data_IF_816633854839
#
_entry.id   IF_816633854839
#
_cell.length_a   1.000
_cell.length_b   1.000
_cell.length_c   1.000
_cell.angle_alpha   90.00
_cell.angle_beta   90.00
_cell.angle_gamma   90.00
#
_symmetry.space_group_name_H-M   'P 1'
#
loop_
_entity.id
_entity.type
_entity.pdbx_description
1 polymer ?
#
# COMPACT_ATOMS: atom_id res chain seq x y z
N UNK A 1 -24.20 20.11 8.98
CA UNK A 1 -23.58 20.26 10.45
C UNK A 1 -22.08 20.20 9.57
N UNK A 2 -21.23 21.31 9.79
CA UNK A 2 -19.97 21.22 9.31
C UNK A 2 -19.00 20.40 10.16
N UNK A 3 -18.83 18.42 10.06
CA UNK A 3 -18.01 18.14 10.84
C UNK A 3 -16.65 18.50 10.91
N UNK A 4 -16.17 19.88 10.19
CA UNK A 4 -14.92 20.16 10.33
C UNK A 4 -14.71 21.21 11.63
N UNK A 5 -15.98 21.76 12.26
CA UNK A 5 -15.76 22.62 12.98
C UNK A 5 -15.54 22.16 14.59
N UNK A 6 -15.74 20.92 14.72
CA UNK A 6 -16.04 20.15 16.48
C UNK A 6 -14.14 19.69 16.81
N UNK A 7 -13.79 19.33 17.62
CA UNK A 7 -12.76 19.00 18.35
C UNK A 7 -13.38 17.22 18.01
N UNK A 8 -12.13 16.59 18.14
CA UNK A 8 -12.12 15.15 18.45
C UNK A 8 -12.64 15.00 19.74
N UNK A 9 -13.77 13.93 20.24
CA UNK A 9 -14.49 13.85 21.09
C UNK A 9 -13.14 12.95 21.95
N UNK A 10 -13.25 12.90 23.14
CA UNK A 10 -12.39 12.07 24.16
C UNK A 10 -12.51 11.69 24.93
N UNK A 11 -12.77 10.29 24.73
CA UNK A 11 -13.05 9.43 25.78
C UNK A 11 -12.96 9.57 27.29
N UNK A 12 -13.01 9.34 28.31
CA UNK A 12 -12.88 9.98 29.75
C UNK A 12 -11.94 8.33 30.09
N UNK A 13 -12.21 7.18 29.31
CA UNK A 13 -11.88 5.47 29.29
C UNK A 13 -10.31 5.68 28.80
N UNK A 14 -10.69 6.19 27.79
CA UNK A 14 -9.30 6.12 26.70
C UNK A 14 -8.06 6.99 27.89
N UNK A 15 -8.48 8.43 28.37
CA UNK A 15 -7.30 9.16 28.77
C UNK A 15 -6.78 8.76 30.08
N UNK A 16 -7.59 8.02 31.06
CA UNK A 16 -7.47 7.39 32.17
C UNK A 16 -6.01 6.08 31.50
N UNK A 17 -6.63 5.13 30.44
CA UNK A 17 -5.63 3.94 30.43
C UNK A 17 -4.63 4.52 29.61
N UNK A 18 -4.48 5.84 28.61
CA UNK A 18 -3.34 6.29 28.54
C UNK A 18 -2.43 6.87 29.60
N UNK A 19 -2.95 7.52 30.69
CA UNK A 19 -2.27 7.83 31.89
C UNK A 19 -1.90 6.62 32.23
N UNK A 20 -2.28 5.32 32.63
CA UNK A 20 -1.91 4.17 33.09
C UNK A 20 -0.65 3.51 32.54
N UNK A 21 -0.45 4.07 31.06
CA UNK A 21 0.43 3.38 30.22
C UNK A 21 1.45 4.36 30.53
N UNK A 22 1.53 5.30 31.49
CA UNK A 22 2.94 6.50 31.12
C UNK A 22 2.52 7.54 30.12
N UNK A 23 1.26 8.28 29.59
CA UNK A 23 1.16 8.90 28.97
C UNK A 23 0.11 10.03 29.33
N UNK A 24 0.60 10.38 30.53
CA UNK A 24 0.05 11.61 31.70
C UNK A 24 -0.16 12.77 30.92
N UNK A 25 1.32 13.01 30.73
CA UNK A 25 1.43 14.08 30.19
C UNK A 25 0.68 14.49 28.78
N UNK A 26 0.73 13.52 27.80
CA UNK A 26 -0.12 13.50 26.32
C UNK A 26 -1.48 13.79 26.80
N UNK A 27 -2.13 13.11 27.90
CA UNK A 27 -3.75 12.95 27.80
C UNK A 27 -4.01 14.47 28.36
N UNK A 28 -2.97 14.86 29.21
CA UNK A 28 -3.54 16.53 29.54
C UNK A 28 -3.58 17.22 28.52
N UNK A 29 -2.25 17.30 27.86
CA UNK A 29 -2.11 17.94 26.38
C UNK A 29 -3.33 17.86 25.39
N UNK A 30 -4.04 16.28 25.34
CA UNK A 30 -5.14 15.99 24.63
C UNK A 30 -6.10 17.02 24.63
N UNK A 31 -6.32 16.72 26.19
CA UNK A 31 -8.01 17.21 26.93
C UNK A 31 -7.82 18.94 27.07
N UNK A 32 -6.69 19.64 26.99
CA UNK A 32 -6.56 21.10 26.61
C UNK A 32 -6.69 21.42 25.72
N UNK A 33 -5.68 20.48 24.59
CA UNK A 33 -6.37 20.73 23.66
C UNK A 33 -7.62 20.87 23.15
N UNK A 34 -8.26 20.11 22.98
CA UNK A 34 -10.15 19.58 22.49
C UNK A 34 -10.60 20.91 23.42
N UNK A 35 -10.84 21.35 24.92
CA UNK A 35 -11.56 21.84 25.55
C UNK A 35 -11.43 23.51 25.41
N UNK A 36 -10.35 23.93 24.89
CA UNK A 36 -9.88 25.47 24.69
C UNK A 36 -10.69 25.94 23.54
N UNK A 37 -10.70 27.47 23.52
CA UNK A 37 -11.49 28.36 22.61
C UNK A 37 -10.10 29.10 21.96
N UNK A 38 -8.82 29.21 22.88
CA UNK A 38 -7.82 29.99 22.52
C UNK A 38 -6.86 29.27 21.03
N UNK A 39 -7.09 29.99 19.97
CA UNK A 39 -6.60 28.86 18.50
C UNK A 39 -4.92 28.92 19.01
N UNK A 40 -4.33 29.88 19.72
CA UNK A 40 -2.71 30.09 19.50
C UNK A 40 -1.92 29.01 20.97
N UNK A 41 -2.89 28.74 21.67
CA UNK A 41 -2.65 27.92 22.89
C UNK A 41 -3.37 26.34 22.68
N UNK A 42 -4.14 25.91 21.47
CA UNK A 42 -4.66 24.62 20.65
C UNK A 42 -3.46 24.10 20.29
N UNK A 43 -2.93 25.44 19.07
CA UNK A 43 -2.11 25.12 18.00
C UNK A 43 -0.80 24.44 18.94
N UNK A 44 -0.36 24.90 19.72
CA UNK A 44 0.95 24.85 21.42
C UNK A 44 1.07 23.63 21.37
N UNK A 45 -0.10 22.99 22.11
CA UNK A 45 -0.73 22.09 22.62
C UNK A 45 -0.52 21.05 21.72
N UNK A 46 -1.40 20.95 20.45
CA UNK A 46 -1.56 20.14 19.33
C UNK A 46 -0.20 19.72 19.05
N UNK A 47 0.94 20.18 18.65
CA UNK A 47 1.61 19.84 18.55
C UNK A 47 2.82 19.39 19.16
N UNK A 48 2.77 19.85 20.61
CA UNK A 48 3.29 19.65 21.78
C UNK A 48 2.86 18.01 21.98
N UNK A 49 1.66 17.67 21.57
CA UNK A 49 0.93 16.05 22.14
C UNK A 49 1.90 15.57 20.78
N UNK A 50 1.47 16.08 19.52
CA UNK A 50 2.23 15.39 18.19
C UNK A 50 3.43 14.94 18.39
N UNK A 51 4.26 16.03 18.77
CA UNK A 51 5.64 15.42 18.90
C UNK A 51 6.43 13.71 20.11
N UNK A 52 5.48 14.20 20.92
CA UNK A 52 5.29 13.43 22.41
C UNK A 52 5.04 12.00 21.59
N UNK A 53 3.89 11.87 21.01
CA UNK A 53 3.34 10.48 20.62
C UNK A 53 4.60 10.14 19.59
N UNK A 54 4.52 10.97 18.20
CA UNK A 54 5.85 10.71 17.59
C UNK A 54 6.68 9.77 18.29
N UNK A 55 7.95 10.43 19.41
CA UNK A 55 8.85 10.28 19.71
C UNK A 55 8.68 8.70 20.21
N UNK A 56 7.05 8.70 20.68
CA UNK A 56 6.76 7.26 21.52
C UNK A 56 6.71 6.28 21.01
N UNK A 57 6.10 6.55 19.40
CA UNK A 57 5.93 5.65 18.46
C UNK A 57 7.36 5.34 17.73
N UNK A 58 8.74 5.77 17.61
CA UNK A 58 9.95 5.20 17.42
C UNK A 58 10.39 5.17 18.90
N UNK A 59 10.26 4.82 19.75
CA UNK A 59 11.07 3.90 21.40
C UNK A 59 10.71 2.56 21.02
N UNK A 60 11.37 1.71 20.20
CA UNK A 60 11.26 0.67 19.76
C UNK A 60 10.97 0.21 18.74
N UNK A 61 10.76 -1.10 18.99
CA UNK A 61 9.92 -2.02 17.60
C UNK A 61 8.24 -1.69 17.67
N UNK A 62 8.23 -1.74 16.23
CA UNK A 62 6.96 -1.29 15.66
C UNK A 62 6.29 -2.11 16.56
N UNK A 63 6.41 -3.81 16.62
CA UNK A 63 5.32 -4.69 16.94
C UNK A 63 4.82 -4.17 18.35
N UNK A 64 5.98 -4.25 19.23
CA UNK A 64 5.53 -3.61 20.33
C UNK A 64 4.83 -2.52 20.71
N UNK A 65 4.68 -1.35 19.86
CA UNK A 65 4.13 -0.49 19.65
C UNK A 65 2.36 -0.42 20.62
N UNK A 66 2.13 0.02 21.79
CA UNK A 66 0.99 -0.66 22.36
C UNK A 66 -0.84 0.55 21.21
N UNK A 67 -1.99 -0.12 21.36
CA UNK A 67 -2.81 0.37 20.06
C UNK A 67 -2.79 1.89 21.10
N UNK A 68 -2.45 2.43 22.31
CA UNK A 68 -3.17 3.64 23.01
C UNK A 68 -2.53 4.71 22.30
N UNK A 69 -0.88 4.65 21.90
CA UNK A 69 -0.17 5.21 21.33
C UNK A 69 -0.52 5.55 20.30
N UNK A 70 -1.08 4.90 19.21
CA UNK A 70 -1.62 4.58 17.83
C UNK A 70 -2.51 5.90 18.25
N UNK A 71 -3.55 5.62 18.81
CA UNK A 71 -4.94 6.17 18.63
C UNK A 71 -4.64 7.78 19.17
N UNK A 72 -3.73 7.70 20.19
CA UNK A 72 -3.14 9.24 20.78
C UNK A 72 -2.34 10.11 20.06
N UNK A 73 -1.33 9.13 19.08
CA UNK A 73 -1.07 9.65 17.97
C UNK A 73 -2.02 10.62 16.82
N UNK A 74 -3.52 9.74 16.93
CA UNK A 74 -4.14 9.70 15.56
C UNK A 74 -4.73 11.43 16.50
N UNK A 75 -5.10 11.35 17.30
CA UNK A 75 -5.83 12.34 18.11
C UNK A 75 -5.07 13.49 17.99
N UNK A 76 -3.67 13.70 18.53
CA UNK A 76 -2.85 14.48 18.42
C UNK A 76 -2.59 15.31 16.86
N UNK A 77 -2.97 14.14 15.67
CA UNK A 77 -2.66 14.41 14.26
C UNK A 77 -4.09 15.26 13.55
N UNK A 78 -4.71 15.00 14.38
CA UNK A 78 -6.44 15.50 13.90
C UNK A 78 -6.42 17.09 14.37
N UNK A 79 -6.13 17.09 15.41
CA UNK A 79 -6.35 18.58 16.48
C UNK A 79 -5.24 19.12 15.69
N UNK A 80 -3.65 18.84 15.56
CA UNK A 80 -2.23 19.48 14.48
C UNK A 80 -2.93 20.38 12.99
N UNK A 81 -3.47 19.17 12.60
CA UNK A 81 -4.49 19.40 11.08
C UNK A 81 -5.62 20.18 10.88
N UNK A 82 -6.03 20.52 12.14
CA UNK A 82 -7.36 21.53 12.34
C UNK A 82 -6.65 23.11 12.20
N UNK A 83 -5.31 23.08 12.89
CA UNK A 83 -4.58 24.08 12.84
C UNK A 83 -4.20 24.39 11.50
N UNK A 84 -3.16 23.12 10.89
CA UNK A 84 -2.59 23.64 10.00
C UNK A 84 -3.99 24.24 8.64
N UNK A 85 -5.06 24.01 8.88
CA UNK A 85 -6.30 24.14 8.01
C UNK A 85 -6.72 25.54 8.37
N UNK A 86 -6.80 25.95 9.60
CA UNK A 86 -6.75 27.25 10.05
C UNK A 86 -5.46 28.38 9.42
N UNK A 87 -4.39 28.04 9.81
CA UNK A 87 -3.45 28.83 9.53
C UNK A 87 -3.17 28.54 7.58
N UNK A 88 -3.97 28.30 7.10
CA UNK A 88 -4.58 28.28 5.44
C UNK A 88 -3.27 27.39 4.66
N UNK A 89 -2.89 25.97 5.38
CA UNK A 89 -1.49 25.58 4.89
C UNK A 89 -2.15 24.13 4.82
N UNK A 90 -3.03 23.77 3.68
CA UNK A 90 -4.08 22.70 3.13
C UNK A 90 -2.97 21.86 2.84
N UNK A 91 -1.77 22.00 2.13
CA UNK A 91 -1.02 20.46 1.68
C UNK A 91 -0.40 20.10 2.65
N UNK A 92 0.36 20.78 4.14
CA UNK A 92 0.44 20.42 5.21
C UNK A 92 -0.57 19.52 5.99
N UNK A 93 -1.43 20.21 5.96
CA UNK A 93 -2.79 19.54 6.84
C UNK A 93 -3.09 17.87 5.97
N UNK A 94 -2.99 18.33 4.71
CA UNK A 94 -2.92 16.86 3.95
C UNK A 94 -2.17 15.47 4.47
N UNK A 95 -1.12 16.14 4.07
CA UNK A 95 0.33 15.41 5.09
C UNK A 95 -0.10 15.08 6.09
N UNK A 96 -0.44 15.80 7.04
CA UNK A 96 -0.64 15.53 8.65
C UNK A 96 -2.09 14.36 8.64
N UNK A 97 -2.81 14.41 7.74
CA UNK A 97 -4.05 13.68 8.17
C UNK A 97 -3.54 12.23 7.49
N UNK A 98 -2.79 12.18 6.22
CA UNK A 98 -2.53 10.84 5.56
C UNK A 98 -1.28 10.03 6.92
N UNK A 99 -0.27 10.92 7.01
CA UNK A 99 0.38 10.57 8.41
C UNK A 99 -0.42 9.81 9.78
N UNK A 100 -1.60 10.36 10.03
CA UNK A 100 -2.55 10.08 10.89
C UNK A 100 -3.03 8.44 10.21
N UNK A 101 -3.03 8.11 9.19
CA UNK A 101 -3.94 6.78 8.67
C UNK A 101 -2.85 6.40 8.53
N UNK A 102 -2.20 6.59 8.14
CA UNK A 102 -1.01 5.49 8.17
C UNK A 102 -0.32 4.87 9.29
N UNK A 103 -0.33 5.75 10.38
CA UNK A 103 0.61 5.88 12.00
C UNK A 103 -0.67 4.71 12.68
N UNK A 104 -1.80 5.60 13.25
CA UNK A 104 -2.88 5.16 13.37
C UNK A 104 -3.90 4.10 13.11
N UNK A 105 -3.57 3.84 11.81
CA UNK A 105 -4.34 2.68 11.28
C UNK A 105 -6.07 2.44 11.55
N UNK A 106 -6.45 1.58 11.66
CA UNK A 106 -7.95 1.69 12.09
C UNK A 106 -8.15 2.44 13.92
N UNK A 107 -7.48 2.84 14.49
CA UNK A 107 -7.30 4.06 15.51
C UNK A 107 -7.64 5.25 14.83
N UNK A 108 -6.97 5.29 13.74
CA UNK A 108 -7.38 6.61 13.05
C UNK A 108 -8.98 7.29 14.06
N UNK A 109 -8.69 9.05 14.58
CA UNK A 109 -10.23 9.76 14.56
C UNK A 109 -11.17 9.25 13.53
N UNK A 110 -12.22 9.33 13.76
CA UNK A 110 -13.14 8.95 12.82
C UNK A 110 -13.61 9.56 12.33
N UNK A 111 -13.47 11.27 12.37
CA UNK A 111 -13.80 12.33 11.25
C UNK A 111 -12.33 12.57 10.37
N UNK A 112 -11.09 11.73 10.40
CA UNK A 112 -10.31 11.96 9.59
C UNK A 112 -10.13 12.09 8.39
N UNK A 113 -11.43 11.27 7.95
CA UNK A 113 -11.69 10.88 6.12
C UNK A 113 -12.54 12.29 5.78
N UNK A 114 -13.55 12.67 6.31
CA UNK A 114 -14.06 14.18 6.09
C UNK A 114 -13.32 15.07 6.50
N UNK A 115 -12.51 15.02 7.42
CA UNK A 115 -11.17 16.51 7.22
C UNK A 115 -10.63 16.60 5.93
N UNK A 116 -9.94 14.93 5.67
CA UNK A 116 -9.31 14.63 4.07
C UNK A 116 -10.24 15.44 2.61
N UNK A 117 -11.25 14.75 3.03
CA UNK A 117 -12.01 15.55 1.73
C UNK A 117 -12.49 16.97 2.01
N UNK A 118 -12.35 17.72 2.62
CA UNK A 118 -12.85 18.86 3.20
C UNK A 118 -11.04 19.60 2.70
N UNK A 119 -10.07 19.58 3.30
CA UNK A 119 -8.59 19.89 2.27
C UNK A 119 -8.67 19.68 1.03
N UNK A 120 -8.73 18.10 0.54
CA UNK A 120 -8.44 18.26 -0.66
C UNK A 120 -9.62 19.15 -2.00
N UNK A 121 -10.86 19.64 -1.23
CA UNK A 121 -12.08 20.61 -1.89
C UNK A 121 -11.48 21.92 -1.90
N UNK A 122 -10.67 22.26 -0.72
CA UNK A 122 -9.96 23.57 -0.48
C UNK A 122 -8.40 23.47 -1.34
N UNK A 123 -7.76 22.43 -1.49
CA UNK A 123 -7.01 22.08 -2.72
C UNK A 123 -7.20 22.33 -3.92
N UNK A 124 -8.18 21.95 -3.99
CA UNK A 124 -8.70 21.91 -5.57
C UNK A 124 -9.07 23.47 -6.29
N UNK A 125 -9.96 24.14 -5.13
CA UNK A 125 -10.28 25.35 -5.22
C UNK A 125 -9.39 26.07 -5.68
N UNK A 126 -8.18 26.36 -4.73
CA UNK A 126 -6.55 26.79 -4.72
C UNK A 126 -5.99 26.56 -5.96
N UNK A 127 -6.30 25.52 -6.40
CA UNK A 127 -5.92 25.32 -8.06
C UNK A 127 -6.52 26.13 -9.45
N UNK A 128 -7.67 26.22 -9.40
CA UNK A 128 -8.59 26.75 -9.97
C UNK A 128 -8.32 27.96 -9.91
N UNK A 129 -7.89 28.90 -8.73
CA UNK A 129 -7.84 30.36 -8.41
C UNK A 129 -6.35 30.85 -9.03
N UNK A 130 -5.03 29.94 -9.20
CA UNK A 130 -4.13 29.95 -9.50
C UNK A 130 -4.04 30.10 -10.85
N UNK A 131 -4.88 29.82 -11.41
CA UNK A 131 -4.81 29.98 -13.53
C UNK A 131 -4.99 31.41 -13.59
N UNK A 132 -3.86 31.66 -13.83
CA UNK A 132 -4.03 33.38 -14.33
C UNK A 132 -4.58 33.52 -15.58
N UNK A 133 -5.56 34.64 -15.86
CA UNK A 133 -5.96 35.48 -17.06
C UNK A 133 -4.58 35.96 -17.35
N UNK A 134 -4.05 35.68 -18.63
CA UNK A 134 -2.73 36.39 -18.79
C UNK A 134 -1.09 36.40 -18.62
N UNK A 135 -0.65 35.54 -19.28
CA UNK A 135 1.01 35.80 -19.41
C UNK A 135 2.14 35.93 -18.06
N UNK A 136 1.99 34.75 -17.46
CA UNK A 136 3.62 34.38 -17.20
C UNK A 136 3.55 32.94 -17.65
N UNK A 137 4.73 33.14 -18.31
CA UNK A 137 5.49 31.74 -19.04
C UNK A 137 6.29 30.33 -18.03
N UNK A 138 5.04 30.19 -17.30
CA UNK A 138 5.00 28.26 -16.79
C UNK A 138 4.13 27.88 -17.79
N UNK A 139 4.89 26.88 -18.02
CA UNK A 139 4.37 26.41 -19.62
C UNK A 139 3.55 24.87 -18.52
N UNK A 140 2.26 25.59 -18.23
CA UNK A 140 1.18 24.31 -18.05
C UNK A 140 2.13 22.91 -18.27
N UNK A 141 2.20 21.82 -17.47
CA UNK A 141 2.46 20.45 -18.38
C UNK A 141 1.12 20.19 -19.14
N UNK A 142 2.02 20.61 -20.62
CA UNK A 142 1.03 20.36 -22.06
C UNK A 142 0.41 19.06 -21.66
N UNK A 143 -0.62 18.92 -20.82
CA UNK A 143 -1.20 17.26 -20.98
C UNK A 143 -1.75 16.99 -22.31
N UNK A 144 -0.90 16.51 -23.11
CA UNK A 144 -0.59 16.21 -24.44
C UNK A 144 -1.01 14.80 -24.36
N UNK A 145 -2.34 14.49 -24.64
CA UNK A 145 -3.12 13.17 -24.83
C UNK A 145 -3.30 11.94 -23.45
N UNK A 146 -3.67 11.28 -23.69
CA UNK A 146 -4.28 10.17 -22.30
C UNK A 146 -2.64 9.91 -21.88
N UNK A 147 -1.75 10.00 -21.03
CA UNK A 147 -0.62 9.09 -20.73
C UNK A 147 -0.76 7.75 -20.05
N UNK A 148 -1.46 6.60 -20.91
CA UNK A 148 -1.32 5.41 -20.15
C UNK A 148 -0.38 4.99 -19.60
N UNK A 149 -0.09 4.22 -18.73
CA UNK A 149 1.03 3.52 -18.53
C UNK A 149 1.05 2.31 -19.74
N UNK A 150 2.06 2.40 -20.41
CA UNK A 150 2.88 1.71 -21.33
C UNK A 150 3.34 0.50 -20.72
N UNK A 151 3.21 -0.49 -21.63
CA UNK A 151 3.68 -2.07 -21.29
C UNK A 151 5.18 -1.79 -22.04
N UNK A 152 5.81 -1.05 -21.33
CA UNK A 152 7.30 -0.78 -21.94
C UNK A 152 8.02 -2.05 -22.11
N UNK A 153 8.60 -2.54 -23.14
CA UNK A 153 9.58 -3.36 -23.88
C UNK A 153 8.76 -4.56 -23.83
N UNK A 154 9.72 -5.41 -24.67
CA UNK A 154 9.37 -6.72 -25.19
C UNK A 154 10.33 -7.57 -24.03
N UNK A 155 9.38 -7.21 -22.45
CA UNK A 155 10.27 -8.60 -22.15
C UNK A 155 9.59 -9.96 -22.65
N UNK A 156 10.29 -10.66 -23.20
CA UNK A 156 9.63 -11.95 -23.66
C UNK A 156 9.60 -12.62 -22.57
N UNK A 157 8.20 -12.94 -22.27
CA UNK A 157 8.01 -14.25 -21.42
C UNK A 157 8.51 -15.87 -21.77
N UNK A 158 9.12 -16.06 -21.11
CA UNK A 158 10.25 -17.06 -21.09
C UNK A 158 9.04 -18.50 -20.93
N UNK A 159 9.16 -19.58 -21.70
CA UNK A 159 8.29 -20.26 -21.70
C UNK A 159 8.09 -20.89 -20.27
N UNK A 160 7.33 -21.47 -19.71
CA UNK A 160 6.57 -21.42 -18.11
C UNK A 160 7.18 -23.16 -18.09
N UNK A 161 8.14 -23.73 -17.03
CA UNK A 161 8.29 -25.54 -17.38
C UNK A 161 7.70 -25.78 -16.41
N UNK A 162 7.05 -25.32 -15.48
CA UNK A 162 5.83 -25.98 -14.50
C UNK A 162 4.80 -25.18 -13.96
N UNK A 163 3.79 -24.88 -14.99
CA UNK A 163 2.70 -23.73 -15.40
C UNK A 163 2.06 -24.49 -13.50
N UNK A 164 1.42 -23.23 -12.92
CA UNK A 164 0.49 -23.47 -12.19
C UNK A 164 -0.89 -23.27 -12.99
N UNK A 165 -1.67 -24.33 -12.12
CA UNK A 165 -2.96 -24.65 -12.55
C UNK A 165 -3.89 -23.49 -12.84
N UNK A 166 -5.00 -23.42 -13.81
CA UNK A 166 -5.60 -22.11 -14.20
C UNK A 166 -7.10 -22.83 -13.96
N UNK A 167 -7.76 -22.37 -13.21
CA UNK A 167 -9.25 -22.34 -13.11
C UNK A 167 -10.63 -20.75 -13.94
N UNK A 168 -11.43 -21.24 -14.25
CA UNK A 168 -12.06 -20.27 -14.62
C UNK A 168 -13.35 -20.00 -14.04
N UNK A 169 -13.54 -18.76 -12.50
CA UNK A 169 -14.62 -18.60 -11.86
C UNK A 169 -15.01 -19.96 -11.30
N UNK A 170 -14.19 -20.78 -10.52
CA UNK A 170 -14.94 -22.01 -10.03
C UNK A 170 -15.44 -21.75 -9.04
N UNK A 171 -16.76 -22.79 -8.22
CA UNK A 171 -17.31 -22.14 -7.38
C UNK A 171 -16.62 -21.86 -6.01
N UNK A 172 -17.51 -22.25 -5.00
CA UNK A 172 -16.77 -21.46 -3.86
C UNK A 172 -16.91 -23.11 -2.91
N UNK A 173 -17.32 -23.69 -3.45
CA UNK A 173 -17.10 -25.33 -3.12
C UNK A 173 -16.12 -25.92 -3.70
N UNK A 174 -15.68 -25.52 -5.01
CA UNK A 174 -14.75 -26.36 -5.73
C UNK A 174 -13.52 -25.67 -5.19
N UNK A 175 -13.46 -24.35 -5.33
CA UNK A 175 -12.22 -23.87 -4.57
C UNK A 175 -11.96 -24.12 -3.06
N UNK A 176 -13.03 -24.13 -2.24
CA UNK A 176 -12.64 -24.69 -1.05
C UNK A 176 -12.11 -26.42 -1.20
N UNK A 177 -12.82 -26.95 -1.37
CA UNK A 177 -12.09 -28.69 -1.67
C UNK A 177 -11.22 -28.66 -2.19
N UNK A 178 -10.83 -28.11 -3.31
CA UNK A 178 -9.83 -28.99 -4.58
C UNK A 178 -8.36 -28.02 -4.64
N UNK A 179 -8.83 -26.61 -4.20
CA UNK A 179 -7.86 -25.97 -3.46
C UNK A 179 -7.14 -25.31 -2.67
N UNK A 180 -8.32 -24.56 -1.95
CA UNK A 180 -8.05 -23.91 -0.37
C UNK A 180 -7.27 -25.45 0.45
N UNK A 181 -8.38 -26.32 0.70
CA UNK A 181 -8.26 -27.38 2.14
C UNK A 181 -7.45 -28.34 1.04
N UNK A 182 -6.78 -28.54 0.21
CA UNK A 182 -5.35 -29.25 -0.70
C UNK A 182 -4.52 -28.53 -0.13
N UNK A 183 -4.37 -27.08 -0.39
CA UNK A 183 -3.11 -26.09 0.35
C UNK A 183 -2.65 -25.81 -1.53
N UNK A 184 -3.00 -25.94 -2.53
CA UNK A 184 -2.61 -25.66 -3.31
C UNK A 184 -2.62 -24.33 -4.26
N UNK A 185 -1.68 -23.56 -4.72
CA UNK A 185 -2.11 -22.75 -5.64
C UNK A 185 -2.90 -22.73 -6.86
N UNK A 186 -3.10 -21.89 -7.40
CA UNK A 186 -4.22 -21.82 -8.46
C UNK A 186 -4.61 -20.04 -8.83
N UNK A 187 -4.12 -20.00 -10.23
CA UNK A 187 -4.62 -18.98 -10.93
C UNK A 187 -6.01 -19.29 -11.40
N UNK A 188 -7.19 -17.73 -10.61
CA UNK A 188 -8.82 -18.09 -10.59
C UNK A 188 -8.51 -16.58 -12.36
N UNK A 189 -9.52 -16.82 -13.13
CA UNK A 189 -9.89 -15.94 -14.32
C UNK A 189 -10.84 -16.13 -14.78
N UNK A 190 -11.58 -14.53 -15.05
CA UNK A 190 -12.42 -13.90 -14.74
C UNK A 190 -13.21 -13.47 -13.54
N UNK A 191 -12.60 -14.03 -12.98
CA UNK A 191 -13.53 -13.25 -11.77
C UNK A 191 -13.60 -11.76 -11.40
N UNK A 192 -12.12 -11.26 -12.13
CA UNK A 192 -12.41 -9.51 -11.74
C UNK A 192 -13.03 -8.82 -13.06
N UNK A 193 -14.12 -9.68 -14.07
CA UNK A 193 -14.45 -8.68 -15.15
C UNK A 193 -15.28 -7.34 -14.62
N UNK A 194 -15.69 -7.56 -13.83
CA UNK A 194 -16.76 -6.40 -13.05
C UNK A 194 -16.17 -5.17 -12.38
N UNK A 195 -14.46 -5.53 -11.75
CA UNK A 195 -13.85 -4.35 -11.15
C UNK A 195 -13.88 -2.92 -11.89
N UNK A 196 -13.81 -1.87 -11.43
CA UNK A 196 -14.01 -0.70 -11.76
C UNK A 196 -12.72 -0.33 -12.48
N UNK A 197 -11.58 -0.47 -11.15
CA UNK A 197 -10.38 -0.78 -11.49
C UNK A 197 -9.45 -0.69 -13.14
N UNK A 198 -10.40 -2.23 -13.84
CA UNK A 198 -9.90 -2.75 -15.23
C UNK A 198 -10.37 -1.98 -16.24
N UNK A 199 -11.55 -0.94 -15.84
CA UNK A 199 -12.03 0.04 -17.07
C UNK A 199 -12.68 -0.71 -17.94
N UNK A 200 -13.12 -2.03 -17.88
CA UNK A 200 -13.68 -2.91 -18.58
C UNK A 200 -15.17 -2.56 -18.66
N UNK A 201 -15.78 -2.88 -17.41
CA UNK A 201 -17.21 -2.32 -17.26
C UNK A 201 -17.37 -0.66 -16.32
N UNK A 202 -16.25 -0.03 -16.56
CA UNK A 202 -16.63 1.36 -15.39
C UNK A 202 -16.21 2.46 -16.34
N UNK A 203 -15.52 2.01 -17.54
CA UNK A 203 -14.91 3.05 -18.76
C UNK A 203 -13.55 3.37 -18.74
N UNK A 204 -12.92 3.47 -19.50
CA UNK A 204 -11.46 3.55 -19.59
C UNK A 204 -10.93 4.78 -18.79
N UNK A 205 -11.59 5.45 -18.28
CA UNK A 205 -10.94 7.07 -16.97
C UNK A 205 -11.40 6.55 -15.94
N UNK A 206 -11.57 5.56 -15.54
CA UNK A 206 -11.63 4.91 -14.12
C UNK A 206 -10.67 3.63 -13.50
N UNK A 207 -10.02 3.77 -15.40
CA UNK A 207 -9.41 2.80 -14.85
C UNK A 207 -8.10 2.97 -14.72
N UNK A 208 -7.50 1.95 -13.53
CA UNK A 208 -6.05 2.26 -12.87
C UNK A 208 -5.02 2.27 -13.68
N UNK A 209 -5.12 2.05 -14.87
CA UNK A 209 -3.74 2.00 -15.97
C UNK A 209 -3.71 3.37 -16.46
N UNK A 210 -4.78 4.60 -16.53
CA UNK A 210 -5.25 6.07 -16.72
C UNK A 210 -4.30 6.44 -15.90
N UNK A 211 -3.22 7.68 -16.03
CA UNK A 211 -2.14 7.93 -14.96
C UNK A 211 -3.18 9.13 -15.00
N UNK A 212 -3.80 9.99 -15.63
CA UNK A 212 -4.92 10.88 -15.41
C UNK A 212 -6.14 10.92 -14.22
N UNK A 213 -6.56 9.33 -13.85
CA UNK A 213 -7.21 9.10 -13.28
C UNK A 213 -6.71 9.13 -11.95
N UNK A 214 -5.04 8.54 -11.66
CA UNK A 214 -4.93 8.32 -10.58
C UNK A 214 -4.48 9.44 -10.26
N UNK A 215 -3.85 10.35 -10.41
CA UNK A 215 -3.78 11.65 -10.09
C UNK A 215 -4.94 12.25 -9.81
N UNK A 216 -6.09 12.09 -10.38
CA UNK A 216 -7.19 12.99 -9.77
C UNK A 216 -7.88 12.67 -8.50
N UNK A 217 -7.87 11.37 -8.02
CA UNK A 217 -8.01 10.07 -7.61
C UNK A 217 -7.42 10.87 -5.80
N UNK A 218 -6.20 10.29 -6.46
CA UNK A 218 -4.81 10.12 -5.01
C UNK A 218 -3.69 10.73 -5.29
N UNK A 219 -3.31 11.74 -6.41
CA UNK A 219 -2.29 12.23 -6.58
C UNK A 219 -1.54 13.15 -5.64
N UNK A 220 -1.94 14.10 -4.75
CA UNK A 220 -1.79 14.92 -3.83
C UNK A 220 -1.38 13.62 -2.37
N UNK A 221 -1.98 12.60 -2.61
CA UNK A 221 -2.18 12.16 -0.90
C UNK A 221 -0.20 11.09 -0.88
N UNK A 222 -0.07 11.09 0.33
CA UNK A 222 1.08 10.79 0.49
C UNK A 222 1.06 9.03 0.89
N UNK A 223 2.54 8.45 0.21
CA UNK A 223 2.58 7.29 0.17
C UNK A 223 3.87 6.86 0.60
N UNK A 224 4.50 5.69 1.60
CA UNK A 224 5.41 5.29 1.50
C UNK A 224 5.86 4.24 0.36
N UNK A 225 7.27 4.46 0.38
CA UNK A 225 7.81 3.64 -1.36
C UNK A 225 9.02 3.58 -0.97
N UNK A 226 9.52 1.96 -0.90
CA UNK A 226 10.61 1.80 -0.68
C UNK A 226 11.47 1.68 -1.96
N UNK A 227 12.77 2.30 -1.84
CA UNK A 227 13.63 2.65 -2.83
C UNK A 227 14.66 1.68 -2.78
N UNK A 228 15.46 1.11 -4.27
CA UNK A 228 15.92 -0.03 -3.90
C UNK A 228 15.67 -0.95 -4.81
N UNK A 229 16.97 -2.24 -4.85
CA UNK A 229 16.59 -3.15 -5.69
C UNK A 229 15.83 -4.27 -5.22
N UNK A 230 15.87 -4.73 -3.66
CA UNK A 230 14.91 -4.98 -3.10
C UNK A 230 14.92 -4.82 -1.48
N UNK A 231 14.17 -5.52 -0.40
CA UNK A 231 14.01 -4.93 0.83
C UNK A 231 15.26 -5.82 1.45
N UNK A 232 16.36 -6.63 0.62
CA UNK A 232 17.34 -7.75 1.08
C UNK A 232 18.65 -6.59 0.57
N UNK A 233 18.25 -5.79 -0.29
CA UNK A 233 19.95 -4.73 -0.96
C UNK A 233 20.11 -3.81 -0.33
N UNK A 234 21.48 -3.53 0.30
CA UNK A 234 21.99 -2.93 0.55
C UNK A 234 21.68 -1.16 0.33
N UNK A 235 21.40 -1.29 -0.77
CA UNK A 235 20.49 -0.08 -0.99
C UNK A 235 19.14 0.37 -0.87
N UNK A 236 18.43 -0.48 0.11
CA UNK A 236 17.06 -0.28 0.41
C UNK A 236 16.88 0.61 1.41
N UNK A 237 16.11 1.62 1.51
CA UNK A 237 15.23 2.71 2.17
C UNK A 237 13.63 2.72 1.58
N UNK A 238 13.49 3.73 2.91
CA UNK A 238 12.12 3.36 2.47
C UNK A 238 12.03 5.79 2.24
N UNK A 239 11.17 6.25 1.61
CA UNK A 239 10.72 7.24 1.28
C UNK A 239 9.20 7.39 1.43
N UNK A 240 8.48 8.73 2.10
CA UNK A 240 7.42 9.07 2.26
C UNK A 240 7.47 10.13 1.12
N UNK A 241 6.77 10.26 0.38
CA UNK A 241 6.45 11.29 -1.17
C UNK A 241 4.79 11.18 -1.79
N UNK A 242 4.32 12.31 -2.15
CA UNK A 242 3.01 11.95 -2.55
C UNK A 242 3.21 10.98 -4.17
N UNK A 243 1.91 10.62 -4.38
CA UNK A 243 1.02 9.39 -5.18
C UNK A 243 1.68 10.81 -6.40
N UNK A 244 1.71 11.73 -7.15
CA UNK A 244 2.16 12.80 -8.17
C UNK A 244 3.72 12.14 -7.92
N UNK A 245 4.39 12.42 -7.28
CA UNK A 245 5.99 12.48 -6.89
C UNK A 245 6.51 11.13 -7.45
N UNK A 246 5.51 10.24 -6.80
CA UNK A 246 5.84 8.92 -7.25
C UNK A 246 5.79 8.16 -8.92
N UNK A 247 4.62 8.58 -8.91
CA UNK A 247 4.11 8.99 -11.22
C UNK A 247 5.24 9.08 -11.54
N UNK A 248 5.76 10.43 -11.29
CA UNK A 248 6.52 11.23 -11.72
C UNK A 248 8.17 10.48 -12.09
N UNK A 249 8.19 10.53 -10.77
CA UNK A 249 10.07 9.09 -10.31
C UNK A 249 9.87 8.49 -10.52
N UNK A 250 8.81 7.43 -10.75
CA UNK A 250 9.20 5.65 -10.57
C UNK A 250 8.39 5.03 -11.94
N UNK A 251 7.04 5.60 -11.99
CA UNK A 251 6.62 4.77 -12.91
C UNK A 251 6.45 5.49 -14.49
N UNK A 252 6.32 6.66 -14.61
CA UNK A 252 5.97 7.65 -15.73
C UNK A 252 7.43 7.78 -16.68
N UNK A 253 8.08 7.57 -17.78
CA UNK A 253 9.36 7.19 -18.20
C UNK A 253 9.50 8.93 -18.24
N UNK A 254 10.97 9.66 -17.47
CA UNK A 254 11.11 11.04 -18.28
C UNK A 254 11.25 11.31 -19.61
N UNK A 255 10.78 12.11 -19.87
CA UNK A 255 10.75 12.66 -21.62
C UNK A 255 12.31 12.39 -21.54
N UNK A 256 12.99 11.35 -22.80
CA UNK A 256 14.35 11.44 -23.34
C UNK A 256 14.61 13.05 -23.51
N UNK A 257 14.86 14.03 -22.99
CA UNK A 257 15.01 15.23 -23.54
C UNK A 257 17.09 14.89 -23.76
N UNK A 258 17.56 14.86 -25.16
CA UNK A 258 18.35 14.02 -26.27
C UNK A 258 19.73 14.58 -26.00
N UNK A 259 19.90 15.14 -24.71
CA UNK A 259 21.30 15.89 -23.86
C UNK A 259 21.65 15.92 -22.95
N UNK A 260 21.40 14.70 -21.85
CA UNK A 260 22.17 14.49 -20.71
C UNK A 260 22.51 13.04 -20.79
N UNK A 261 23.83 13.62 -20.01
CA UNK A 261 24.71 12.53 -19.93
C UNK A 261 24.24 11.14 -19.17
N UNK A 262 25.40 10.22 -19.26
CA UNK A 262 24.70 8.91 -18.08
C UNK A 262 24.46 9.29 -17.03
N UNK A 263 23.17 8.94 -16.80
CA UNK A 263 22.24 9.63 -15.53
C UNK A 263 22.37 8.20 -14.99
N UNK A 264 23.55 8.15 -13.46
CA UNK A 264 23.25 6.81 -12.65
C UNK A 264 21.68 6.38 -12.57
N UNK A 265 21.98 4.96 -12.23
CA UNK A 265 21.18 3.82 -12.77
C UNK A 265 20.04 4.79 -11.55
N UNK A 266 18.72 4.87 -11.94
CA UNK A 266 17.63 5.15 -11.09
C UNK A 266 17.32 4.19 -10.86
N UNK A 267 17.26 4.66 -9.10
CA UNK A 267 16.61 3.08 -8.29
C UNK A 267 15.12 3.14 -8.39
N UNK A 268 14.81 1.64 -8.46
CA UNK A 268 13.73 1.44 -8.64
C UNK A 268 12.90 1.76 -7.05
N UNK A 269 11.32 3.03 -7.64
CA UNK A 269 10.70 2.94 -6.34
C UNK A 269 9.56 1.55 -6.02
N UNK A 270 9.34 1.30 -5.00
CA UNK A 270 8.19 0.14 -5.24
C UNK A 270 7.12 0.96 -3.99
N UNK A 271 5.87 0.92 -3.98
CA UNK A 271 4.70 0.85 -3.19
C UNK A 271 3.86 0.00 -2.98
N UNK A 272 5.19 -0.83 -1.70
CA UNK A 272 4.84 -2.10 -1.77
C UNK A 272 3.71 -2.22 0.10
N UNK A 273 3.15 -3.27 -0.12
CA UNK A 273 2.47 -4.20 0.78
C UNK A 273 1.60 -2.78 1.84
N UNK A 274 1.34 -1.69 1.25
CA UNK A 274 0.60 -0.81 1.82
C UNK A 274 -1.06 -0.82 1.56
N UNK A 275 -1.76 -0.39 3.04
CA UNK A 275 -3.02 -0.57 2.79
C UNK A 275 -3.94 0.82 2.70
N UNK A 276 -3.43 0.73 1.23
CA UNK A 276 -3.91 2.28 0.40
C UNK A 276 -5.20 2.38 0.47
N UNK A 277 -5.93 1.22 0.50
CA UNK A 277 -7.42 1.69 0.29
C UNK A 277 -8.04 1.86 1.39
N UNK A 278 -7.43 1.65 3.27
CA UNK A 278 -7.81 2.01 3.92
C UNK A 278 -7.73 3.77 3.94
N UNK A 279 -6.35 4.11 3.31
CA UNK A 279 -5.85 5.98 3.16
C UNK A 279 -6.82 6.31 2.47
N UNK A 280 -7.14 6.07 1.37
CA UNK A 280 -7.62 6.29 -0.03
C UNK A 280 -9.02 5.51 -0.09
N UNK A 281 -10.36 5.36 0.21
CA UNK A 281 -11.35 4.76 0.08
C UNK A 281 -12.27 5.33 -1.32
N UNK A 282 -11.69 6.13 -1.85
CA UNK A 282 -11.62 6.67 -3.70
C UNK A 282 -11.78 5.45 -4.34
N UNK A 283 -10.25 5.03 -4.49
CA UNK A 283 -9.36 3.69 -4.85
C UNK A 283 -10.60 2.57 -4.24
N UNK A 284 -11.06 2.24 -3.11
CA UNK A 284 -11.33 0.83 -2.60
C UNK A 284 -12.62 0.55 -2.89
N UNK A 285 -13.18 1.96 -4.01
CA UNK A 285 -14.56 1.87 -4.88
C UNK A 285 -14.02 1.42 -6.00
N UNK A 286 -13.48 0.58 -6.70
CA UNK A 286 -12.80 0.53 -7.70
C UNK A 286 -12.51 -1.16 -7.54
N UNK A 287 -12.32 -1.80 -6.51
CA UNK A 287 -12.21 -3.14 -6.20
C UNK A 287 -13.19 -3.65 -5.48
N UNK A 288 -13.52 -5.18 -5.44
CA UNK A 288 -14.75 -6.15 -4.76
C UNK A 288 -13.44 -7.33 -4.17
N UNK A 289 -13.95 -7.11 -3.09
CA UNK A 289 -13.25 -8.19 -1.73
C UNK A 289 -13.41 -9.78 -2.94
N UNK A 290 -12.95 -10.77 -3.27
CA UNK A 290 -13.43 -11.73 -3.97
C UNK A 290 -14.07 -12.52 -3.42
N UNK A 291 -15.16 -12.96 -3.22
CA UNK A 291 -15.94 -14.52 -2.70
C UNK A 291 -15.47 -15.33 -1.99
N UNK A 292 -13.92 -15.78 -2.95
CA UNK A 292 -13.26 -16.56 -2.21
C UNK A 292 -12.82 -16.49 -0.92
N UNK A 293 -12.51 -15.17 -0.49
CA UNK A 293 -12.37 -14.58 0.86
C UNK A 293 -13.44 -14.94 1.86
N UNK A 294 -14.25 -15.76 1.52
CA UNK A 294 -15.53 -15.81 2.66
C UNK A 294 -15.47 -17.51 2.86
N UNK A 295 -14.56 -18.22 1.97
CA UNK A 295 -14.28 -19.82 2.49
C UNK A 295 -12.78 -19.70 3.60
N UNK A 296 -13.53 -20.46 4.63
CA UNK A 296 -12.60 -20.65 5.76
C UNK A 296 -11.93 -21.70 5.55
N UNK A 297 -10.69 -22.15 6.19
CA UNK A 297 -10.20 -23.39 6.74
C UNK A 297 -10.84 -23.93 7.74
N UNK A 298 -10.93 -25.70 8.52
CA UNK A 298 -11.54 -26.19 9.25
C UNK A 298 -10.79 -25.67 10.44
N UNK A 299 -10.04 -25.07 10.36
CA UNK A 299 -8.33 -24.88 11.15
C UNK A 299 -9.32 -23.09 12.13
N UNK A 300 -9.31 -22.56 11.02
CA UNK A 300 -9.75 -21.27 11.34
C UNK A 300 -11.57 -21.10 11.73
N UNK A 301 -11.86 -22.16 11.97
CA UNK A 301 -13.43 -21.86 12.11
C UNK A 301 -14.14 -21.19 13.28
N UNK A 302 -14.66 -19.87 12.92
CA UNK A 302 -15.04 -19.19 13.97
C UNK A 302 -14.01 -17.93 14.12
N UNK A 303 -13.01 -18.02 13.91
CA UNK A 303 -12.10 -16.84 13.94
C UNK A 303 -12.68 -15.70 12.75
N UNK A 304 -13.18 -14.61 13.20
CA UNK A 304 -13.46 -13.68 12.25
C UNK A 304 -12.89 -12.28 12.42
N UNK A 305 -11.78 -12.92 11.71
CA UNK A 305 -10.25 -11.93 11.59
C UNK A 305 -10.56 -11.21 10.08
N UNK A 306 -10.58 -9.46 10.19
CA UNK A 306 -11.11 -8.85 9.09
C UNK A 306 -9.79 -9.34 7.92
N UNK A 307 -9.98 -9.02 6.39
CA UNK A 307 -9.72 -9.04 4.98
C UNK A 307 -8.65 -8.05 5.36
N UNK A 308 -7.20 -8.15 5.61
CA UNK A 308 -6.33 -7.34 5.35
C UNK A 308 -6.07 -7.08 3.84
N UNK A 309 -6.13 -5.65 2.91
CA UNK A 309 -5.96 -5.43 1.44
C UNK A 309 -4.52 -4.66 1.50
N UNK A 310 -3.76 -5.24 0.97
CA UNK A 310 -2.67 -4.64 0.12
C UNK A 310 -2.57 -4.19 -1.04
N UNK A 311 -1.58 -2.98 -1.18
CA UNK A 311 -1.44 -2.59 -3.09
C UNK A 311 -0.10 -2.68 -3.03
N UNK A 312 0.54 -3.05 -4.38
CA UNK A 312 1.08 -3.14 -4.87
C UNK A 312 1.46 -3.00 -5.79
N UNK A 313 2.07 -1.44 -6.38
CA UNK A 313 2.05 -0.52 -7.28
C UNK A 313 4.09 0.02 -7.55
N UNK A 314 4.44 -1.06 -8.58
CA UNK A 314 5.82 -0.50 -9.12
C UNK A 314 5.78 -0.28 -10.58
N UNK A 315 7.36 0.24 -11.27
CA UNK A 315 7.31 -0.48 -12.56
C UNK A 315 7.95 -1.69 -12.89
N UNK A 316 8.23 -1.97 -14.27
CA UNK A 316 8.91 -2.77 -14.67
C UNK A 316 10.15 -3.24 -13.60
N UNK A 317 10.49 -4.40 -13.27
CA UNK A 317 11.89 -4.77 -12.54
C UNK A 317 11.71 -4.66 -10.98
N UNK A 318 10.60 -4.43 -10.43
CA UNK A 318 10.45 -4.24 -9.01
C UNK A 318 10.52 -6.20 -8.44
N UNK A 319 10.84 -6.18 -7.74
CA UNK A 319 11.33 -7.69 -6.85
C UNK A 319 10.86 -7.63 -5.37
N UNK A 320 10.11 -8.52 -5.01
CA UNK A 320 9.45 -9.17 -3.78
C UNK A 320 10.52 -10.18 -3.68
N UNK A 321 11.68 -10.54 -2.78
CA UNK A 321 12.54 -12.07 -2.87
C UNK A 321 11.82 -12.74 -2.41
N UNK A 322 12.12 -14.09 -2.41
CA UNK A 322 11.31 -15.37 -2.15
C UNK A 322 11.40 -15.24 -0.28
N UNK A 323 9.37 -15.35 0.04
CA UNK A 323 9.39 -15.18 1.24
C UNK A 323 8.16 -15.73 1.24
N UNK A 324 7.46 -16.21 2.67
CA UNK A 324 6.44 -16.68 2.71
C UNK A 324 5.40 -16.12 3.75
N UNK A 325 4.06 -15.90 3.90
CA UNK A 325 3.00 -15.32 4.46
C UNK A 325 2.34 -16.32 5.24
N UNK A 326 2.05 -15.83 6.50
CA UNK A 326 1.07 -16.92 7.35
C UNK A 326 -0.20 -17.14 6.89
N UNK A 327 -1.00 -16.62 6.25
CA UNK A 327 -2.26 -16.01 5.54
C UNK A 327 -2.46 -16.93 4.62
N UNK A 328 -3.97 -16.87 4.29
CA UNK A 328 -4.33 -17.32 2.84
C UNK A 328 -4.52 -15.75 2.40
N UNK A 329 -4.08 -16.19 1.09
CA UNK A 329 -3.37 -14.69 0.32
C UNK A 329 -3.70 -14.09 -1.80
N UNK A 330 -5.11 -13.99 -1.76
CA UNK A 330 -5.56 -13.86 -3.20
C UNK A 330 -4.68 -12.47 -3.53
N UNK A 331 -3.87 -12.40 -4.43
CA UNK A 331 -2.84 -11.72 -5.92
C UNK A 331 -3.83 -11.02 -6.58
N UNK A 332 -4.57 -10.56 -7.38
CA UNK A 332 -5.27 -9.92 -7.88
C UNK A 332 -4.39 -8.76 -8.95
N UNK A 333 -4.08 -9.46 -9.94
CA UNK A 333 -3.40 -7.97 -10.91
C UNK A 333 -4.50 -7.29 -11.99
N UNK A 334 -3.98 -5.79 -11.44
CA UNK A 334 -5.11 -4.89 -11.96
C UNK A 334 -4.32 -4.10 -12.93
N UNK A 335 -3.40 -3.91 -13.32
CA UNK A 335 -2.46 -3.42 -14.70
C UNK A 335 -1.31 -3.98 -14.72
N UNK A 336 -0.52 -4.24 -15.71
CA UNK A 336 0.25 -5.10 -16.16
C UNK A 336 0.50 -6.75 -15.78
N UNK A 337 1.88 -7.03 -15.71
CA UNK A 337 1.90 -8.69 -15.05
C UNK A 337 3.08 -8.73 -14.70
N UNK A 338 2.98 -10.02 -13.78
CA UNK A 338 3.85 -10.16 -12.71
C UNK A 338 4.00 -12.05 -13.32
N UNK A 339 5.26 -12.36 -12.96
CA UNK A 339 6.36 -13.33 -12.79
C UNK A 339 5.92 -13.85 -11.66
N UNK A 340 5.50 -14.99 -11.64
CA UNK A 340 5.62 -15.78 -9.84
C UNK A 340 6.04 -17.28 -10.04
N UNK A 341 7.49 -17.17 -8.69
CA UNK A 341 7.94 -18.73 -8.59
C UNK A 341 7.43 -19.02 -7.23
N UNK A 342 6.67 -20.27 -6.73
CA UNK A 342 5.97 -20.83 -5.72
C UNK A 342 6.20 -21.88 -5.25
N UNK A 343 7.23 -22.42 -4.25
CA UNK A 343 7.66 -23.06 -3.51
C UNK A 343 6.68 -23.78 -2.30
N UNK A 344 6.20 -25.27 -1.93
CA UNK A 344 5.55 -25.54 -1.46
C UNK A 344 6.08 -25.97 -0.02
N UNK A 345 5.55 -25.18 1.26
CA UNK A 345 6.01 -24.95 2.71
C UNK A 345 7.02 -26.65 2.83
N UNK A 346 7.09 -27.55 2.11
CA UNK A 346 8.00 -28.83 2.47
C UNK A 346 9.38 -28.83 1.72
N UNK A 347 9.44 -27.99 0.90
CA UNK A 347 10.43 -27.20 0.28
C UNK A 347 11.40 -26.44 1.02
N UNK A 348 11.00 -26.11 2.55
CA UNK A 348 11.91 -25.09 3.09
C UNK A 348 12.70 -25.27 3.83
N UNK A 349 13.42 -26.64 3.45
CA UNK A 349 14.65 -26.64 3.79
C UNK A 349 15.71 -26.73 2.94
N UNK A 350 15.49 -26.26 2.02
CA UNK A 350 16.04 -26.20 0.42
C UNK A 350 16.31 -24.61 -0.14
N UNK A 351 15.51 -23.88 1.23
CA UNK A 351 15.60 -22.41 0.31
C UNK A 351 15.99 -21.36 1.23
N UNK A 352 16.69 -22.12 2.16
CA UNK A 352 17.56 -21.05 3.29
C UNK A 352 16.85 -20.29 3.69
N UNK A 353 15.97 -19.88 4.94
CA UNK A 353 15.71 -18.97 5.84
C UNK A 353 16.42 -18.21 6.36
N UNK A 354 16.39 -17.11 6.11
CA UNK A 354 17.18 -15.79 7.08
C UNK A 354 16.82 -16.55 8.62
N UNK A 355 17.96 -16.39 9.60
CA UNK A 355 17.65 -16.36 10.93
C UNK A 355 17.09 -15.66 11.31
N UNK A 356 16.21 -15.89 12.54
CA UNK A 356 15.88 -14.52 13.31
C UNK A 356 13.98 -13.76 12.67
N UNK A 357 13.97 -13.06 13.13
CA UNK A 357 12.79 -11.89 12.54
C UNK A 357 12.83 -12.00 11.05
N UNK A 358 13.45 -11.97 10.43
CA UNK A 358 13.14 -12.68 8.65
C UNK A 358 13.21 -13.89 8.25
N UNK A 359 13.03 -14.91 9.45
CA UNK A 359 12.56 -16.42 9.10
C UNK A 359 11.70 -16.91 8.17
N UNK A 360 10.94 -16.09 7.73
CA UNK A 360 9.87 -16.17 6.19
C UNK A 360 10.84 -15.58 4.83
N UNK A 361 11.72 -15.38 5.24
CA UNK A 361 12.39 -14.78 3.75
C UNK A 361 13.60 -15.64 3.48
N UNK A 362 13.76 -16.14 2.47
CA UNK A 362 15.01 -16.80 1.44
C UNK A 362 16.54 -15.86 1.86
N UNK A 363 17.38 -16.41 2.08
CA UNK A 363 18.75 -16.03 1.53
C UNK A 363 18.99 -16.32 -0.45
N UNK A 364 18.15 -17.06 -1.10
CA UNK A 364 18.37 -17.04 -2.08
C UNK A 364 18.01 -16.01 -3.25
N UNK A 365 19.15 -15.72 -4.05
CA UNK A 365 18.43 -15.09 -5.51
C UNK A 365 17.46 -15.99 -6.23
N UNK A 366 16.23 -16.25 -6.55
CA UNK A 366 15.88 -16.97 -7.63
C UNK A 366 16.20 -17.07 -8.72
N UNK A 367 16.26 -15.97 -9.20
CA UNK A 367 16.82 -16.06 -10.79
C UNK A 367 18.27 -16.21 -10.98
N UNK A 368 19.31 -15.80 -9.85
CA UNK A 368 20.81 -16.34 -9.70
C UNK A 368 20.91 -16.95 -9.06
N UNK A 369 20.56 -17.97 -8.27
CA UNK A 369 21.16 -18.91 -7.22
C UNK A 369 22.38 -19.25 -7.23
N UNK A 370 23.26 -18.85 -6.19
CA UNK A 370 24.08 -19.28 -5.63
C UNK A 370 24.48 -20.75 -5.50
N UNK A 371 25.03 -21.50 -6.60
CA UNK A 371 24.95 -22.88 -6.07
C UNK A 371 26.01 -23.43 -5.16
N UNK A 372 26.69 -23.02 -5.18
CA UNK A 372 27.86 -23.08 -4.16
C UNK A 372 27.18 -22.84 -2.73
N UNK A 373 27.18 -22.01 -2.54
CA UNK A 373 26.16 -21.57 -0.92
C UNK A 373 25.02 -21.98 -1.03
N UNK A 374 24.36 -22.23 -2.00
CA UNK A 374 22.88 -22.99 -1.73
C UNK A 374 22.65 -24.47 -2.51
N UNK A 375 23.22 -25.40 -2.26
CA UNK A 375 23.66 -26.25 -2.76
C UNK A 375 22.20 -27.34 -3.35
N UNK A 376 21.57 -27.34 -2.28
CA UNK A 376 19.85 -27.57 -2.25
C UNK A 376 19.30 -27.31 -2.90
N UNK A 377 18.99 -25.88 -3.47
CA UNK A 377 18.16 -25.02 -4.22
C UNK A 377 17.79 -25.37 -5.46
N UNK A 378 19.06 -25.98 -5.76
CA UNK A 378 18.39 -26.47 -7.28
C UNK A 378 17.51 -27.89 -7.36
N UNK A 379 17.31 -28.74 -6.14
CA UNK A 379 16.88 -29.39 -6.02
C UNK A 379 15.54 -29.04 -5.48
N UNK A 380 15.29 -27.99 -5.17
CA UNK A 380 13.33 -27.43 -4.59
C UNK A 380 12.79 -27.60 -5.57
N UNK A 381 11.55 -28.35 -5.50
CA UNK A 381 10.57 -28.51 -6.75
C UNK A 381 9.40 -26.81 -6.69
N UNK A 382 9.32 -26.51 -7.62
CA UNK A 382 8.43 -25.52 -7.89
C UNK A 382 7.25 -25.18 -8.87
N UNK A 383 6.85 -24.42 -8.52
CA UNK A 383 5.33 -23.74 -9.67
C UNK A 383 5.44 -22.72 -10.02
N UNK A 384 5.36 -22.30 -11.22
CA UNK A 384 5.33 -20.55 -11.75
C UNK A 384 4.31 -20.27 -13.05
N UNK A 385 4.38 -18.60 -13.05
CA UNK A 385 3.03 -18.53 -13.75
C UNK A 385 3.60 -16.73 -13.85
N UNK A 386 3.01 -16.22 -15.29
CA UNK A 386 2.51 -14.86 -15.44
C UNK A 386 2.06 -14.76 -15.61
N UNK A 387 1.16 -13.99 -13.96
CA UNK A 387 0.05 -13.84 -13.74
C UNK A 387 -0.23 -12.24 -14.65
N UNK A 388 -1.26 -12.38 -14.93
CA UNK A 388 -1.73 -10.92 -16.16
C UNK A 388 -2.73 -10.34 -15.32
N UNK A 389 -3.05 -9.09 -16.04
CA UNK A 389 -4.28 -7.79 -15.97
C UNK A 389 -6.00 -9.27 -15.83
N UNK A 390 -6.60 -8.54 -14.84
CA UNK A 390 -8.01 -9.59 -14.72
C UNK A 390 -7.62 -10.96 -14.15
N UNK A 391 -6.24 -11.33 -13.70
CA UNK A 391 -6.43 -12.78 -13.28
C UNK A 391 -5.94 -12.30 -11.60
N UNK A 392 -6.17 -13.33 -11.32
CA UNK A 392 -5.94 -13.56 -9.68
C UNK A 392 -5.29 -14.32 -9.25
N UNK A 393 -4.04 -14.78 -8.35
CA UNK A 393 -3.52 -16.10 -7.84
C UNK A 393 -3.80 -15.85 -6.15
N UNK A 394 -4.35 -17.81 -6.12
CA UNK A 394 -4.37 -17.77 -4.84
C UNK A 394 -2.94 -18.65 -4.38
N UNK A 395 -2.65 -17.57 -3.07
CA UNK A 395 -1.13 -18.48 -2.20
C UNK A 395 -1.78 -18.97 -1.19
N UNK A 396 -1.39 -20.19 -0.83
CA UNK A 396 -1.84 -21.04 0.44
C UNK A 396 -0.92 -20.48 1.47
N UNK A 397 -1.04 -20.43 2.85
CA UNK A 397 -0.82 -19.86 3.89
C UNK A 397 0.84 -20.85 3.51
N UNK A 398 2.07 -20.07 4.35
CA UNK A 398 3.36 -20.67 4.10
C UNK A 398 3.86 -21.06 2.91
N UNK A 399 3.20 -20.98 1.61
CA UNK A 399 3.68 -20.87 0.04
C UNK A 399 4.75 -20.07 0.28
N UNK A 400 6.15 -20.30 -0.31
CA UNK A 400 7.01 -19.52 -0.76
C UNK A 400 7.07 -19.24 -2.10
N UNK A 401 6.57 -17.64 -2.21
CA UNK A 401 6.71 -17.39 -3.45
C UNK A 401 7.77 -15.85 -2.94
N UNK A 402 8.11 -15.91 -4.69
CA UNK A 402 9.31 -15.01 -5.67
C UNK A 402 8.06 -14.08 -6.62
N UNK A 403 8.35 -12.73 -6.65
CA UNK A 403 7.45 -12.04 -7.24
C UNK A 403 8.45 -10.96 -7.71
N UNK A 404 8.10 -10.79 -9.58
CA UNK A 404 8.82 -9.75 -9.94
C UNK A 404 7.60 -9.01 -10.99
N UNK A 405 8.07 -7.94 -10.97
CA UNK A 405 6.88 -7.02 -12.01
C UNK A 405 7.68 -7.53 -13.66
N UNK A 406 6.89 -7.81 -14.21
CA UNK A 406 7.43 -7.52 -15.67
C UNK A 406 7.76 -6.20 -16.58
N UNK A 407 6.71 -5.41 -16.05
CA UNK A 407 6.02 -4.34 -16.48
C UNK A 407 5.62 -3.44 -15.50
N UNK A 408 5.52 -1.80 -15.84
CA UNK A 408 4.64 -1.50 -14.59
C UNK A 408 3.64 -1.87 -14.28
N UNK A 409 3.19 -2.18 -13.14
CA UNK A 409 2.64 -3.15 -12.44
C UNK A 409 1.51 -2.43 -11.21
N UNK A 410 0.21 -2.78 -11.19
CA UNK A 410 -0.44 -2.45 -9.75
C UNK A 410 -1.60 -4.08 -9.44
N UNK A 411 -0.96 -4.76 -8.25
CA UNK A 411 -1.80 -5.49 -7.96
C UNK A 411 -2.41 -5.02 -6.40
N UNK A 412 -3.43 -5.91 -6.15
CA UNK A 412 -3.85 -5.89 -5.16
C UNK A 412 -4.08 -7.14 -4.19
N UNK A 413 -3.69 -7.28 -3.00
CA UNK A 413 -3.45 -8.96 -1.93
C UNK A 413 -4.57 -8.87 -1.22
N UNK A 414 -5.26 -9.24 -1.00
CA UNK A 414 -6.24 -9.75 0.30
C UNK A 414 -5.70 -11.14 1.02
N UNK A 415 -5.86 -10.75 2.35
CA UNK A 415 -5.21 -12.08 2.83
C UNK A 415 -6.27 -11.78 4.38
N UNK A 416 -6.59 -13.08 4.04
CA UNK A 416 -7.07 -14.32 5.45
C UNK A 416 -6.98 -15.47 6.05
N UNK A 417 -8.09 -15.67 6.56
CA UNK A 417 -7.84 -17.17 7.30
C UNK A 417 -9.06 -17.94 7.36
#
# INVERSE_FOLDING_TARGET
MNAAAEPPALESRFLQELQKAGGASIADLLLRAANSKDEELVETLAVAAYERCWEKLHCGSWKDVSPLWRQAFGLASVLRARCLLRSKQPAECLKMLDMCLMMAGPLAPFETHALIATVERELAKNAQQDEPSESRHFKRPRLKKERWMHSGGQVKESALTVPVRRLKMPTLEEFRRTVMLQNKPVVITGAMEFWPALGRAAGPERAWKSVEYLRRIAGLRTVPVEIGSSYLGDDWGQELMTLNEFLDRHIIPPLAEENDHPVSPRKLGYLAQHRLFDQIPALGRDIMTPDYCTVQRDEDAGDEEDITINCWFGPGGTVSPLHFDPKDNVLCQVVGSKYLRLYAPEESDKLYPIEGLLSNTSLVQVEDPDDERFPKFRNARYVECVLHEGEMLYIPPKYWHYVKSLFTSFSVSFWWS
#
